data_IF_477789165226
#
_entry.id   IF_477789165226
#
_cell.length_a   1.000
_cell.length_b   1.000
_cell.length_c   1.000
_cell.angle_alpha   90.00
_cell.angle_beta   90.00
_cell.angle_gamma   90.00
#
_symmetry.space_group_name_H-M   'P 1'
#
loop_
_entity.id
_entity.type
_entity.pdbx_description
1 polymer ?
#
# COMPACT_ATOMS: atom_id res chain seq x y z
N UNK A 1 17.40 -10.25 -29.59
CA UNK A 1 16.64 -9.45 -29.56
C UNK A 1 16.08 -9.63 -28.14
N UNK A 2 16.80 -9.32 -26.37
CA UNK A 2 16.78 -9.14 -25.48
C UNK A 2 15.09 -9.53 -24.99
N UNK A 3 14.96 -10.89 -24.45
CA UNK A 3 13.57 -11.25 -24.09
C UNK A 3 13.76 -11.19 -22.79
N UNK A 4 14.35 -10.48 -22.16
CA UNK A 4 14.51 -10.35 -20.20
C UNK A 4 13.46 -9.12 -20.12
N UNK A 5 13.17 -7.93 -20.63
CA UNK A 5 12.26 -7.27 -20.52
C UNK A 5 10.93 -7.58 -20.34
N UNK A 6 10.48 -8.37 -21.73
CA UNK A 6 9.13 -8.79 -21.17
C UNK A 6 8.58 -9.83 -20.61
N UNK A 7 9.92 -10.70 -19.94
CA UNK A 7 9.66 -11.88 -19.19
C UNK A 7 9.22 -10.92 -17.97
N UNK A 8 10.42 -10.17 -17.52
CA UNK A 8 10.55 -9.60 -15.93
C UNK A 8 8.85 -8.66 -15.89
N UNK A 9 8.99 -7.95 -16.98
CA UNK A 9 7.17 -7.13 -17.08
C UNK A 9 6.30 -8.17 -16.85
N UNK A 10 6.23 -9.52 -17.21
CA UNK A 10 5.07 -10.29 -17.65
C UNK A 10 5.05 -10.80 -15.88
N UNK A 11 6.41 -11.10 -15.27
CA UNK A 11 6.47 -11.65 -13.95
C UNK A 11 6.26 -10.38 -12.82
N UNK A 12 6.55 -9.16 -12.92
CA UNK A 12 5.98 -8.39 -12.22
C UNK A 12 4.42 -7.70 -12.38
N UNK A 13 3.80 -8.21 -13.34
CA UNK A 13 2.10 -7.84 -13.93
C UNK A 13 1.65 -9.31 -12.94
N UNK A 14 2.34 -9.99 -12.88
CA UNK A 14 1.65 -11.27 -12.75
C UNK A 14 1.47 -11.35 -10.78
N UNK A 15 2.71 -10.96 -10.63
CA UNK A 15 2.69 -10.74 -8.71
C UNK A 15 1.78 -9.60 -8.32
N UNK A 16 1.75 -8.52 -9.24
CA UNK A 16 0.99 -7.18 -8.61
C UNK A 16 -0.30 -7.60 -8.88
N UNK A 17 -0.98 -8.36 -9.88
CA UNK A 17 -2.30 -9.08 -9.94
C UNK A 17 -2.72 -10.39 -9.16
N UNK A 18 -1.64 -10.96 -8.63
CA UNK A 18 -2.07 -11.41 -7.31
C UNK A 18 -1.68 -11.03 -6.04
N UNK A 19 -1.18 -9.97 -5.90
CA UNK A 19 -1.41 -9.82 -4.30
C UNK A 19 -2.47 -8.56 -4.65
N UNK A 20 -3.31 -8.34 -5.42
CA UNK A 20 -4.34 -7.08 -6.03
C UNK A 20 -5.40 -7.82 -5.36
N UNK A 21 -5.75 -9.68 -5.91
CA UNK A 21 -6.61 -10.46 -5.73
C UNK A 21 -6.56 -11.10 -4.18
N UNK A 22 -5.12 -11.22 -3.82
CA UNK A 22 -5.39 -11.87 -2.69
C UNK A 22 -5.35 -11.34 -1.18
N UNK A 23 -5.07 -10.00 -1.47
CA UNK A 23 -4.57 -9.04 0.01
C UNK A 23 -6.15 -8.03 -0.62
N UNK A 24 -5.47 -6.95 -1.29
CA UNK A 24 -6.21 -5.81 -1.70
C UNK A 24 -4.98 -4.75 -2.43
N UNK A 25 -5.63 -4.01 -3.40
CA UNK A 25 -5.37 -3.06 -4.63
C UNK A 25 -4.58 -1.62 -3.50
N UNK A 26 -3.34 -1.84 -3.88
CA UNK A 26 -2.25 -0.44 -3.35
C UNK A 26 -1.82 0.37 -4.41
N UNK A 27 -2.26 1.69 -4.20
CA UNK A 27 -1.47 2.57 -5.58
C UNK A 27 -0.37 3.36 -4.74
N UNK A 28 0.71 3.93 -5.44
CA UNK A 28 1.42 4.52 -4.44
C UNK A 28 1.63 5.89 -5.63
N UNK A 29 1.95 7.29 -5.34
CA UNK A 29 2.24 8.43 -6.13
C UNK A 29 3.24 9.03 -4.86
N UNK A 30 3.98 9.39 -5.77
CA UNK A 30 4.88 10.62 -5.40
C UNK A 30 5.19 12.17 -5.53
N UNK A 31 4.70 13.17 -5.01
CA UNK A 31 4.84 14.45 -5.05
C UNK A 31 6.26 15.09 -4.77
N UNK A 32 6.55 16.53 -5.13
CA UNK A 32 7.85 16.78 -4.67
C UNK A 32 8.28 16.61 -2.93
N UNK A 33 6.48 17.41 -2.39
CA UNK A 33 6.35 17.34 -0.41
C UNK A 33 5.75 16.37 -0.05
N UNK A 34 5.06 15.85 -0.68
CA UNK A 34 4.78 13.90 -0.25
C UNK A 34 4.79 12.66 -0.72
N UNK A 35 4.29 11.84 -0.16
CA UNK A 35 3.66 10.20 -0.87
C UNK A 35 2.73 10.14 0.04
N UNK A 36 1.30 9.79 -1.34
CA UNK A 36 -0.13 9.70 -1.20
C UNK A 36 -0.33 7.82 -1.65
N UNK A 37 -0.09 7.14 -0.33
CA UNK A 37 -0.44 5.78 -0.52
C UNK A 37 -1.76 5.64 -0.53
N UNK A 38 -2.82 4.61 -1.65
CA UNK A 38 -4.46 4.40 -1.59
C UNK A 38 -4.24 2.91 -1.78
N UNK A 39 -5.17 2.77 -0.94
CA UNK A 39 -5.40 1.27 -0.41
C UNK A 39 -7.47 1.10 -1.16
N UNK A 40 -7.44 0.04 -1.55
CA UNK A 40 -9.03 -0.80 -2.28
C UNK A 40 -9.16 -1.47 -0.52
N UNK A 41 -10.17 -1.28 0.17
CA UNK A 41 -10.29 -2.03 1.20
C UNK A 41 -11.80 -1.79 1.25
N UNK A 42 -12.56 -2.47 0.46
CA UNK A 42 -14.19 -2.38 0.57
C UNK A 42 -14.84 -3.11 1.53
N UNK A 43 -13.96 -4.31 1.77
CA UNK A 43 -14.49 -5.06 2.97
C UNK A 43 -13.86 -5.10 4.64
N UNK A 44 -13.06 -3.37 4.67
CA UNK A 44 -12.30 -3.35 5.57
C UNK A 44 -13.62 -2.23 6.74
N UNK A 45 -13.67 -1.94 7.49
CA UNK A 45 -13.66 -0.52 8.43
C UNK A 45 -12.60 -0.16 9.16
N UNK A 46 -13.05 1.04 9.44
CA UNK A 46 -11.87 1.68 9.86
C UNK A 46 -11.07 1.29 11.31
N UNK A 47 -12.06 0.88 12.11
CA UNK A 47 -11.14 0.41 12.92
C UNK A 47 -10.89 -1.12 13.06
N UNK A 48 -10.84 -1.72 11.98
CA UNK A 48 -10.00 -2.85 11.39
C UNK A 48 -9.02 -2.87 10.89
N UNK A 49 -8.36 -1.27 10.34
CA UNK A 49 -7.50 -0.44 9.90
C UNK A 49 -5.77 -0.64 11.09
N UNK A 50 -5.24 -1.21 10.82
CA UNK A 50 -3.77 -0.75 11.40
C UNK A 50 -2.41 -0.30 10.16
N UNK A 51 -2.26 0.29 10.92
CA UNK A 51 -0.44 1.04 9.87
C UNK A 51 0.13 0.83 10.88
N UNK A 52 1.64 0.47 10.37
CA UNK A 52 2.48 0.54 10.68
C UNK A 52 3.60 0.56 9.77
N UNK A 53 4.53 1.81 10.65
CA UNK A 53 5.32 2.69 9.61
C UNK A 53 7.04 2.07 10.91
N UNK A 54 8.00 1.60 9.75
CA UNK A 54 8.96 1.44 10.28
C UNK A 54 10.43 1.58 8.78
N UNK A 55 11.29 2.42 9.25
CA UNK A 55 12.57 2.84 8.40
C UNK A 55 11.78 3.62 7.16
N UNK A 56 11.95 2.54 6.46
CA UNK A 56 11.46 3.32 4.91
C UNK A 56 10.30 2.84 4.22
N UNK A 57 9.69 1.87 5.22
CA UNK A 57 7.90 1.02 4.90
C UNK A 57 7.08 1.59 5.50
N UNK A 58 5.71 1.35 4.86
CA UNK A 58 4.61 1.36 5.95
C UNK A 58 3.94 0.06 5.20
N UNK A 59 3.39 -0.66 6.39
CA UNK A 59 2.72 -1.95 5.86
C UNK A 59 1.40 -1.25 6.46
N UNK A 60 0.31 -1.61 6.10
CA UNK A 60 -1.14 -1.63 5.80
C UNK A 60 -1.85 -2.74 6.32
N UNK A 61 -2.34 -3.04 7.37
CA UNK A 61 -2.96 -4.25 7.34
C UNK A 61 -4.38 -4.32 7.94
N UNK A 62 -5.40 -4.96 7.37
CA UNK A 62 -7.07 -5.03 7.64
C UNK A 62 -7.76 -6.19 7.78
N UNK A 63 -8.49 -6.56 8.70
CA UNK A 63 -8.94 -7.71 9.15
C UNK A 63 -10.35 -7.78 8.38
N UNK A 64 -11.11 -8.46 7.53
CA UNK A 64 -12.57 -8.78 6.69
C UNK A 64 -13.32 -9.48 8.06
N UNK A 65 -14.56 -9.19 8.17
CA UNK A 65 -15.66 -9.72 8.65
C UNK A 65 -15.57 -11.26 9.02
N UNK A 66 -14.91 -11.99 8.41
CA UNK A 66 -14.25 -13.47 8.58
C UNK A 66 -13.22 -13.76 9.26
N UNK A 67 -12.60 -12.76 9.77
CA UNK A 67 -11.33 -12.29 10.72
C UNK A 67 -10.22 -12.83 9.73
N UNK A 68 -10.01 -12.62 8.60
CA UNK A 68 -9.30 -13.35 7.89
C UNK A 68 -8.25 -11.75 7.77
N UNK A 69 -6.79 -11.85 8.09
CA UNK A 69 -5.98 -10.67 7.82
C UNK A 69 -5.08 -10.26 6.51
N UNK A 70 -5.54 -9.26 5.93
CA UNK A 70 -4.60 -8.82 4.89
C UNK A 70 -3.91 -7.81 4.71
N UNK A 71 -2.56 -7.98 4.09
CA UNK A 71 -1.52 -6.79 4.63
C UNK A 71 -0.76 -6.86 3.14
N UNK A 72 -0.50 -5.56 3.74
CA UNK A 72 0.43 -4.74 1.76
C UNK A 72 1.36 -4.06 3.13
N UNK A 73 2.73 -4.16 2.16
CA UNK A 73 4.07 -3.38 2.69
C UNK A 73 3.99 -2.17 1.36
N UNK A 74 4.43 -1.22 1.39
CA UNK A 74 5.17 -0.20 0.45
C UNK A 74 6.19 -0.06 1.00
N UNK A 75 7.45 0.00 -0.06
CA UNK A 75 8.40 0.63 0.01
C UNK A 75 8.84 1.97 -0.03
N UNK A 76 9.10 2.54 0.53
CA UNK A 76 9.91 4.22 -0.39
C UNK A 76 11.34 4.49 -0.26
N UNK A 77 11.60 5.01 -0.85
CA UNK A 77 12.82 5.51 -1.24
C UNK A 77 14.17 6.19 -0.32
N UNK A 78 13.39 6.59 0.60
CA UNK A 78 13.67 7.43 2.06
C UNK A 78 13.47 6.48 3.02
N UNK A 79 13.78 6.80 4.21
CA UNK A 79 13.01 6.50 5.66
C UNK A 79 11.91 7.95 5.92
N UNK A 80 11.10 7.00 6.24
CA UNK A 80 9.31 7.81 6.35
C UNK A 80 8.85 7.95 8.27
N UNK A 81 10.07 6.93 8.89
CA UNK A 81 9.69 6.39 10.33
C UNK A 81 9.27 7.80 11.13
N UNK A 82 9.94 8.72 11.02
CA UNK A 82 9.67 10.42 11.70
C UNK A 82 8.91 11.23 10.54
N UNK A 83 8.33 10.97 9.57
CA UNK A 83 7.61 11.96 9.11
C UNK A 83 6.09 12.26 9.55
N UNK A 84 5.65 13.13 8.91
CA UNK A 84 4.23 13.74 9.17
C UNK A 84 3.33 13.16 8.72
N UNK A 85 2.54 12.03 9.32
CA UNK A 85 1.56 10.83 8.67
C UNK A 85 0.13 11.57 8.71
N UNK A 86 -0.47 11.37 8.33
CA UNK A 86 -2.39 11.64 8.29
C UNK A 86 -3.43 10.60 7.32
N UNK A 87 -4.06 10.14 7.69
CA UNK A 87 -5.06 8.90 6.62
C UNK A 87 -6.52 9.60 7.19
N UNK A 88 -7.06 8.92 5.92
CA UNK A 88 -8.91 9.08 6.10
C UNK A 88 -9.17 7.76 5.35
N UNK A 89 -10.14 6.73 5.97
CA UNK A 89 -10.93 6.17 5.52
C UNK A 89 -12.29 6.45 5.50
N UNK A 90 -13.11 6.02 3.65
CA UNK A 90 -13.49 6.32 3.09
C UNK A 90 -14.46 5.51 2.12
N UNK A 91 -15.93 5.18 2.44
CA UNK A 91 -16.61 4.50 1.39
C UNK A 91 -15.49 3.02 0.81
N UNK A 92 -14.40 2.73 1.42
CA UNK A 92 -13.87 1.46 1.33
C UNK A 92 -12.52 2.17 0.72
N UNK A 93 -12.09 3.39 0.61
CA UNK A 93 -10.82 4.02 0.22
C UNK A 93 -10.22 4.26 1.28
N UNK A 94 -8.69 4.14 1.42
CA UNK A 94 -7.96 4.15 2.57
C UNK A 94 -6.80 4.87 1.55
N UNK A 95 -7.07 6.64 2.29
CA UNK A 95 -6.03 7.97 1.81
C UNK A 95 -4.98 7.85 3.19
N UNK A 96 -3.56 7.76 2.47
CA UNK A 96 -2.36 8.05 3.29
C UNK A 96 -1.51 8.63 2.93
N UNK A 97 -1.49 10.03 3.70
CA UNK A 97 -0.76 10.83 3.18
C UNK A 97 0.72 10.97 4.23
N UNK A 98 1.73 10.96 3.46
CA UNK A 98 2.72 10.95 3.97
C UNK A 98 4.08 11.79 4.06
N UNK A 99 4.25 13.54 4.96
CA UNK A 99 5.02 14.39 3.88
C UNK A 99 6.48 14.19 4.36
N UNK A 100 7.04 14.99 3.08
CA UNK A 100 8.20 14.49 2.79
C UNK A 100 8.97 15.35 4.24
N UNK A 101 10.29 14.81 4.56
CA UNK A 101 11.02 16.21 5.28
C UNK A 101 11.96 16.92 4.65
#
# INVERSE_FOLDING_TARGET
>A
MNNDYSEWLSEFGSLVNYLDKTEFQVDVYEADTYYLVEGLLPFATMESILLDVKENYLTISATDLENNVKTRTVYFPTIIEDNKISSVFSKGLLEIKINKN
#
